data_IF_255705609789
#
_entry.id   IF_255705609789
#
_cell.length_a   1.000
_cell.length_b   1.000
_cell.length_c   1.000
_cell.angle_alpha   90.00
_cell.angle_beta   90.00
_cell.angle_gamma   90.00
#
_symmetry.space_group_name_H-M   'P 1'
#
loop_
_entity.id
_entity.type
_entity.pdbx_description
1 polymer ?
#
# COMPACT_ATOMS: atom_id res chain seq x y z
N UNK A 1 3.26 -15.83 -17.35
CA UNK A 1 3.78 -15.33 -18.09
C UNK A 1 2.98 -13.38 -18.26
N UNK A 2 3.59 -12.68 -18.67
CA UNK A 2 3.27 -11.66 -18.24
C UNK A 2 3.42 -10.96 -17.25
N UNK A 3 3.99 -10.43 -16.80
CA UNK A 3 4.58 -9.04 -15.73
C UNK A 3 5.47 -8.28 -16.74
N UNK A 4 4.40 -6.80 -17.03
CA UNK A 4 4.91 -6.07 -17.42
C UNK A 4 5.77 -4.78 -16.78
N UNK A 5 7.07 -4.84 -17.07
CA UNK A 5 8.18 -4.09 -16.70
C UNK A 5 6.95 -2.22 -16.82
N UNK A 6 7.59 -1.90 -14.96
CA UNK A 6 7.51 -0.30 -14.71
C UNK A 6 8.65 0.12 -15.79
N UNK A 7 8.32 1.17 -16.35
CA UNK A 7 9.07 2.17 -17.05
C UNK A 7 8.12 3.32 -17.50
N UNK A 8 8.76 4.30 -16.60
CA UNK A 8 8.26 5.90 -16.14
C UNK A 8 9.90 6.35 -16.00
N UNK A 9 10.21 7.04 -18.03
CA UNK A 9 11.15 8.09 -17.60
C UNK A 9 10.92 8.96 -19.04
N UNK A 10 10.86 10.39 -18.89
CA UNK A 10 10.49 10.95 -19.79
C UNK A 10 11.73 11.66 -21.16
N UNK A 11 11.03 11.60 -22.25
CA UNK A 11 11.96 12.86 -23.19
C UNK A 11 13.20 13.02 -23.18
N UNK A 12 13.40 12.24 -24.11
CA UNK A 12 14.73 12.60 -25.19
C UNK A 12 14.24 12.56 -26.79
N UNK A 13 14.84 14.11 -27.10
CA UNK A 13 14.70 14.50 -28.31
C UNK A 13 15.60 14.18 -29.34
N UNK A 14 15.99 13.60 -30.32
CA UNK A 14 16.81 13.64 -31.56
C UNK A 14 16.31 13.22 -32.45
N UNK A 15 16.68 13.51 -33.57
CA UNK A 15 16.62 13.88 -34.83
C UNK A 15 15.78 12.22 -35.84
N UNK A 16 15.52 12.46 -36.43
CA UNK A 16 15.31 11.50 -37.95
C UNK A 16 15.98 12.08 -39.01
N UNK A 17 16.67 10.93 -39.14
CA UNK A 17 17.41 10.79 -40.20
C UNK A 17 16.09 9.39 -40.97
N UNK A 18 16.14 9.31 -42.12
CA UNK A 18 15.73 8.70 -43.33
C UNK A 18 16.60 7.73 -43.83
N UNK A 19 16.20 6.91 -43.59
CA UNK A 19 16.35 6.11 -44.59
C UNK A 19 15.32 4.62 -44.89
N UNK A 20 14.88 4.26 -46.37
CA UNK A 20 13.80 3.44 -46.56
C UNK A 20 14.62 2.13 -47.29
N UNK A 21 14.46 0.74 -46.94
CA UNK A 21 14.25 -0.09 -48.25
C UNK A 21 13.56 -1.50 -47.80
N UNK A 22 12.63 -2.12 -47.94
CA UNK A 22 12.79 -3.42 -48.46
C UNK A 22 12.04 -4.36 -47.59
N UNK A 23 11.36 -5.51 -47.30
CA UNK A 23 10.67 -6.45 -47.97
C UNK A 23 9.34 -7.20 -47.74
N UNK A 24 8.68 -6.89 -48.05
CA UNK A 24 7.47 -7.22 -48.18
C UNK A 24 6.84 -8.69 -49.42
N UNK A 25 6.30 -9.98 -49.09
CA UNK A 25 6.00 -10.85 -49.80
C UNK A 25 4.40 -10.82 -50.05
N UNK A 26 3.77 -10.84 -51.22
CA UNK A 26 2.60 -11.44 -51.06
C UNK A 26 1.33 -10.62 -50.81
N UNK A 27 0.24 -10.02 -51.91
CA UNK A 27 -0.56 -11.08 -52.56
C UNK A 27 -2.06 -10.47 -52.38
N UNK A 28 -2.74 -10.07 -52.98
CA UNK A 28 -3.27 -10.23 -54.33
C UNK A 28 -4.52 -9.94 -54.50
N UNK A 29 -4.80 -9.09 -55.41
CA UNK A 29 -6.62 -9.40 -55.92
C UNK A 29 -7.94 -8.03 -55.31
N UNK A 30 -8.34 -7.33 -56.23
CA UNK A 30 -9.22 -7.35 -56.82
C UNK A 30 -10.06 -5.82 -57.05
N UNK A 31 -9.67 -4.93 -57.63
CA UNK A 31 -10.98 -4.53 -58.77
C UNK A 31 -11.57 -3.20 -58.14
N UNK A 32 -11.91 -2.36 -59.13
CA UNK A 32 -13.01 -1.20 -59.43
C UNK A 32 -12.43 0.25 -58.88
N UNK A 33 -13.17 1.03 -59.91
CA UNK A 33 -12.58 2.09 -60.72
C UNK A 33 -13.85 3.23 -59.93
N UNK A 34 -13.10 4.60 -59.46
CA UNK A 34 -13.44 5.70 -60.44
C UNK A 34 -12.69 7.25 -59.48
N UNK A 35 -12.75 7.97 -60.81
CA UNK A 35 -11.93 9.29 -60.48
C UNK A 35 -13.47 10.21 -59.56
N UNK A 36 -12.55 11.25 -58.47
CA UNK A 36 -12.46 12.28 -59.40
C UNK A 36 -11.99 13.71 -58.89
N UNK A 37 -10.98 14.30 -58.41
CA UNK A 37 -10.86 15.57 -58.67
C UNK A 37 -11.23 16.37 -57.10
N UNK A 38 -10.49 17.69 -56.87
CA UNK A 38 -9.87 18.77 -57.06
C UNK A 38 -8.81 18.89 -56.04
N UNK A 39 -8.13 19.76 -56.69
CA UNK A 39 -7.03 20.91 -56.49
C UNK A 39 -7.04 21.52 -55.28
N UNK A 40 -5.93 21.91 -54.75
CA UNK A 40 -5.00 23.17 -54.28
C UNK A 40 -5.34 24.38 -53.06
N UNK A 41 -5.16 24.58 -52.25
CA UNK A 41 -3.70 25.87 -52.34
C UNK A 41 -3.27 26.31 -51.20
N UNK A 42 -1.82 26.43 -50.92
CA UNK A 42 -0.91 26.96 -50.31
C UNK A 42 -1.62 28.15 -49.22
N UNK A 43 -1.66 28.55 -48.02
CA UNK A 43 -0.29 29.37 -47.00
C UNK A 43 0.29 29.19 -46.42
N UNK A 44 1.16 30.12 -46.12
CA UNK A 44 2.71 29.95 -45.08
C UNK A 44 1.99 30.92 -44.23
N UNK A 45 2.47 30.91 -42.69
CA UNK A 45 2.12 32.31 -41.55
C UNK A 45 2.59 31.79 -40.35
N UNK A 46 4.08 31.51 -39.87
CA UNK A 46 4.45 31.65 -38.91
C UNK A 46 4.64 33.21 -38.03
N UNK A 47 3.97 32.93 -37.26
CA UNK A 47 4.50 34.28 -36.25
C UNK A 47 4.30 34.56 -34.86
N UNK A 48 5.37 34.45 -34.05
CA UNK A 48 5.89 34.66 -32.64
C UNK A 48 5.41 35.78 -32.51
N UNK A 49 4.87 35.95 -31.02
CA UNK A 49 4.65 36.80 -30.51
C UNK A 49 4.72 37.13 -29.03
N UNK A 50 6.51 37.77 -27.99
CA UNK A 50 6.85 37.91 -27.42
C UNK A 50 6.14 39.83 -26.24
N UNK A 51 5.35 39.02 -25.29
CA UNK A 51 5.01 40.27 -25.05
C UNK A 51 5.61 40.59 -23.28
N UNK A 52 6.65 41.28 -23.18
CA UNK A 52 7.21 41.81 -21.83
C UNK A 52 5.90 43.39 -20.96
N UNK A 53 5.68 42.80 -20.16
CA UNK A 53 4.75 43.45 -19.26
C UNK A 53 5.98 43.81 -17.49
N UNK A 54 6.84 44.45 -17.39
CA UNK A 54 6.99 45.25 -16.33
C UNK A 54 6.07 44.87 -15.03
N UNK A 55 7.65 44.44 -14.02
CA UNK A 55 7.27 44.51 -12.57
C UNK A 55 7.67 46.15 -12.05
N UNK A 56 6.80 46.29 -11.41
CA UNK A 56 6.73 47.72 -9.94
C UNK A 56 6.93 47.12 -9.32
N UNK A 57 7.65 47.50 -8.36
CA UNK A 57 8.51 47.07 -6.60
C UNK A 57 6.77 48.21 -5.97
N UNK A 58 6.30 47.68 -4.58
CA UNK A 58 7.00 48.69 -3.81
C UNK A 58 6.09 47.58 -1.98
N UNK A 59 7.20 47.84 -0.97
CA UNK A 59 7.01 47.18 -0.05
C UNK A 59 6.74 48.30 1.05
N UNK A 60 5.71 47.98 2.08
CA UNK A 60 6.03 48.08 3.69
C UNK A 60 5.57 47.99 4.45
N UNK A 61 5.54 46.99 5.58
CA UNK A 61 5.47 47.23 6.78
C UNK A 61 4.08 47.84 7.73
N UNK A 62 3.45 47.02 8.72
CA UNK A 62 3.63 48.01 10.38
C UNK A 62 3.32 46.71 10.94
N UNK A 63 3.26 46.80 11.68
CA UNK A 63 3.61 45.75 12.82
C UNK A 63 2.68 46.03 14.35
N UNK A 64 2.27 45.52 15.21
CA UNK A 64 1.95 46.04 16.96
C UNK A 64 0.53 45.64 17.59
N UNK A 65 0.85 45.41 18.31
CA UNK A 65 1.09 43.87 19.49
C UNK A 65 0.03 43.21 19.94
N UNK A 66 0.42 42.12 21.17
CA UNK A 66 -0.35 41.70 22.00
C UNK A 66 -0.92 42.16 23.10
N UNK A 67 -1.34 41.52 23.76
CA UNK A 67 -0.92 41.31 25.16
C UNK A 67 -2.06 40.03 25.83
N UNK A 68 -1.34 38.96 26.59
CA UNK A 68 -1.63 38.24 27.64
C UNK A 68 -1.85 38.58 28.86
N UNK A 69 -3.03 37.98 28.90
CA UNK A 69 -2.96 37.60 31.14
C UNK A 69 -3.34 36.06 31.38
N UNK A 70 -2.70 36.14 32.58
CA UNK A 70 -2.50 35.07 33.20
C UNK A 70 -3.51 34.40 34.10
N UNK A 71 -2.91 33.40 34.87
CA UNK A 71 -4.02 32.22 35.82
C UNK A 71 -4.31 33.25 36.61
N UNK A 72 -5.26 32.06 37.73
CA UNK A 72 -4.27 31.09 38.43
C UNK A 72 -5.35 29.98 39.14
N UNK A 73 -4.46 29.03 39.59
CA UNK A 73 -5.00 27.81 39.99
C UNK A 73 -4.93 27.68 41.67
N UNK A 74 -5.92 27.01 42.60
CA UNK A 74 -5.89 26.52 43.51
C UNK A 74 -7.08 25.32 44.10
N UNK A 75 -6.69 24.32 44.78
CA UNK A 75 -7.67 23.92 45.21
C UNK A 75 -7.44 22.06 45.45
N UNK A 76 -6.85 21.57 46.05
CA UNK A 76 -6.38 20.34 46.28
C UNK A 76 -6.86 20.65 47.54
N UNK A 77 -7.56 19.29 47.58
CA UNK A 77 -8.47 19.01 49.16
C UNK A 77 -8.62 17.36 48.95
N UNK A 78 -8.15 16.53 49.49
CA UNK A 78 -7.76 14.84 49.95
C UNK A 78 -8.59 15.14 51.41
N UNK A 79 -9.58 14.62 51.56
CA UNK A 79 -9.87 14.22 52.84
C UNK A 79 -10.69 12.46 52.97
N UNK A 80 -9.58 11.47 53.69
CA UNK A 80 -9.88 10.42 53.61
C UNK A 80 -10.88 10.20 54.77
N UNK A 81 -11.95 9.93 55.11
CA UNK A 81 -12.45 8.99 56.56
C UNK A 81 -12.29 7.62 56.58
N UNK A 82 -11.57 7.04 57.72
CA UNK A 82 -11.29 5.80 58.01
C UNK A 82 -12.99 5.41 58.54
N UNK A 83 -12.62 3.88 58.53
CA UNK A 83 -13.24 2.64 59.16
C UNK A 83 -14.83 2.71 59.25
N UNK A 84 -14.95 1.29 58.52
CA UNK A 84 -15.98 0.56 60.30
C UNK A 84 -15.75 -1.03 59.47
N UNK A 85 -15.03 -1.57 59.96
CA UNK A 85 -14.98 -3.38 60.25
C UNK A 85 -15.87 -3.47 61.06
N UNK A 86 -17.00 -4.42 60.82
CA UNK A 86 -17.41 -5.33 61.09
C UNK A 86 -17.78 -6.60 60.51
N UNK A 87 -17.45 -8.02 61.16
CA UNK A 87 -17.12 -8.99 60.25
C UNK A 87 -18.65 -10.15 60.45
N UNK A 88 -19.20 -10.26 59.36
CA UNK A 88 -20.12 -11.98 59.47
C UNK A 88 -19.89 -12.66 58.03
N UNK A 89 -19.57 -13.73 57.83
CA UNK A 89 -19.68 -14.51 56.91
C UNK A 89 -20.77 -15.31 56.83
N UNK A 90 -21.46 -16.37 55.99
CA UNK A 90 -20.80 -16.33 53.98
C UNK A 90 -22.53 -16.08 53.58
N UNK A 91 -22.09 -15.71 52.27
CA UNK A 91 -23.33 -16.12 51.26
C UNK A 91 -22.67 -15.49 50.09
N UNK A 92 -22.84 -16.66 48.96
CA UNK A 92 -23.22 -16.40 47.32
C UNK A 92 -22.98 -15.30 46.54
N UNK A 93 -22.26 -14.69 46.09
CA UNK A 93 -23.19 -13.92 45.11
C UNK A 93 -21.58 -13.59 43.65
N UNK A 94 -22.01 -13.74 43.09
CA UNK A 94 -21.15 -13.81 41.66
C UNK A 94 -20.37 -13.27 41.31
N UNK A 95 -19.08 -13.28 40.91
CA UNK A 95 -17.90 -12.18 40.43
C UNK A 95 -18.81 -11.93 38.85
N UNK A 96 -18.91 -10.73 39.13
CA UNK A 96 -18.72 -9.84 37.99
C UNK A 96 -17.33 -9.70 37.47
N UNK A 97 -17.38 -10.75 36.77
CA UNK A 97 -15.65 -10.56 36.03
C UNK A 97 -16.02 -9.56 34.72
N UNK A 98 -16.27 -8.35 34.73
CA UNK A 98 -16.18 -7.14 33.51
C UNK A 98 -14.85 -7.94 32.63
N UNK A 99 -15.32 -8.64 31.92
CA UNK A 99 -14.05 -8.98 31.06
C UNK A 99 -13.90 -7.59 30.18
N UNK A 100 -12.88 -6.73 30.42
CA UNK A 100 -12.80 -6.26 29.09
C UNK A 100 -13.03 -6.43 27.98
N UNK A 101 -14.39 -6.06 27.38
CA UNK A 101 -14.20 -5.78 26.00
C UNK A 101 -13.14 -5.62 25.00
N UNK A 102 -13.00 -6.44 24.84
CA UNK A 102 -11.30 -7.12 24.00
C UNK A 102 -11.60 -5.77 23.23
N UNK A 103 -10.60 -5.32 22.95
CA UNK A 103 -10.26 -3.93 22.19
C UNK A 103 -10.66 -3.78 20.49
N UNK A 104 -11.20 -3.23 20.22
CA UNK A 104 -11.44 -3.69 18.40
C UNK A 104 -10.47 -3.78 17.71
N UNK A 105 -10.04 -4.68 17.49
CA UNK A 105 -8.84 -5.09 16.77
C UNK A 105 -9.38 -4.48 15.23
N UNK A 106 -8.56 -3.28 14.92
CA UNK A 106 -8.42 -2.55 13.44
C UNK A 106 -8.43 -3.58 12.54
N UNK A 107 -9.31 -5.07 12.26
CA UNK A 107 -8.85 -6.10 11.44
C UNK A 107 -9.34 -5.66 10.08
N UNK A 108 -10.12 -4.95 9.46
CA UNK A 108 -10.70 -4.48 8.09
C UNK A 108 -10.06 -2.97 7.91
N UNK A 109 -9.56 -3.33 6.22
CA UNK A 109 -9.00 -2.19 6.12
C UNK A 109 -9.14 -2.19 4.16
N UNK A 110 -8.82 -1.17 3.55
CA UNK A 110 -9.09 -0.89 2.29
C UNK A 110 -7.88 -0.61 1.57
N UNK A 111 -7.53 -0.23 0.51
CA UNK A 111 -6.25 0.00 0.21
C UNK A 111 -6.57 1.94 -0.74
N UNK A 112 -5.19 2.51 -1.10
CA UNK A 112 -6.27 3.81 -1.84
C UNK A 112 -4.83 4.46 -2.36
N UNK A 113 -4.91 4.93 -3.11
CA UNK A 113 -3.85 5.32 -4.42
C UNK A 113 -3.78 6.93 -4.20
N UNK A 114 -3.71 7.35 -2.99
CA UNK A 114 -4.08 8.94 -3.31
C UNK A 114 -2.54 9.63 -3.53
N UNK A 115 -1.61 8.89 -3.91
CA UNK A 115 -0.61 10.01 -4.88
C UNK A 115 -0.51 9.67 -6.43
N UNK A 116 -1.31 8.25 -6.43
CA UNK A 116 -1.02 7.98 -8.46
C UNK A 116 -2.07 8.81 -8.99
N UNK A 117 -3.05 10.10 -8.49
CA UNK A 117 -3.93 10.43 -9.29
C UNK A 117 -5.92 10.12 -9.28
N UNK A 118 -6.02 9.91 -10.72
CA UNK A 118 -7.43 9.32 -11.44
C UNK A 118 -8.29 9.88 -10.47
N UNK A 119 -9.20 8.67 -9.68
CA UNK A 119 -9.97 8.81 -8.73
C UNK A 119 -9.86 9.69 -7.17
N UNK A 120 -9.01 9.17 -7.16
CA UNK A 120 -8.20 9.81 -5.80
C UNK A 120 -7.73 11.14 -5.86
N UNK A 121 -7.41 11.89 -7.14
CA UNK A 121 -7.60 13.75 -7.21
C UNK A 121 -8.92 14.11 -7.37
N UNK A 122 -9.53 13.25 -7.72
CA UNK A 122 -10.86 14.48 -8.27
C UNK A 122 -11.86 14.05 -6.95
N UNK A 123 -11.41 12.95 -6.10
CA UNK A 123 -12.69 12.64 -4.43
C UNK A 123 -11.29 13.39 -3.32
N UNK A 124 -12.38 14.09 -2.69
CA UNK A 124 -12.38 14.96 -1.87
C UNK A 124 -11.47 13.66 -0.36
N UNK A 125 -10.60 14.15 0.46
CA UNK A 125 -10.38 13.45 1.54
C UNK A 125 -11.58 13.38 2.71
N UNK A 126 -12.33 14.00 2.78
CA UNK A 126 -14.17 14.19 3.06
C UNK A 126 -14.58 13.05 2.53
N UNK A 127 -14.90 12.77 1.27
CA UNK A 127 -15.61 11.87 0.49
C UNK A 127 -15.37 10.27 0.68
N UNK A 128 -13.65 10.37 0.73
CA UNK A 128 -12.85 9.29 0.77
C UNK A 128 -13.28 8.44 2.34
N UNK A 129 -13.29 9.49 3.27
CA UNK A 129 -13.60 9.31 4.84
C UNK A 129 -14.62 8.57 4.78
N UNK A 130 -16.00 9.44 4.31
CA UNK A 130 -17.30 9.11 4.16
C UNK A 130 -17.34 7.65 3.91
N UNK A 131 -16.79 7.17 2.91
CA UNK A 131 -16.86 5.79 2.51
C UNK A 131 -16.49 4.98 3.01
N UNK A 132 -15.64 4.94 3.52
CA UNK A 132 -14.02 4.09 4.47
C UNK A 132 -14.96 3.87 5.76
N UNK A 133 -15.90 4.89 6.62
CA UNK A 133 -17.11 4.79 7.28
C UNK A 133 -17.84 4.20 7.03
N UNK A 134 -18.60 4.36 5.70
CA UNK A 134 -19.51 3.76 5.30
C UNK A 134 -19.29 2.02 5.30
N UNK A 135 -18.56 1.75 5.03
CA UNK A 135 -17.47 0.56 4.96
C UNK A 135 -17.59 -0.49 6.11
N UNK A 136 -16.94 0.46 6.93
CA UNK A 136 -17.00 -0.08 8.43
C UNK A 136 -15.21 -0.37 8.34
N UNK A 137 -14.62 -0.16 8.05
CA UNK A 137 -13.01 -0.12 7.84
C UNK A 137 -12.56 0.37 9.01
N UNK A 138 -11.18 0.26 9.25
CA UNK A 138 -10.03 0.86 10.46
C UNK A 138 -9.10 1.12 9.91
N UNK A 139 -8.33 0.55 8.69
CA UNK A 139 -7.44 0.74 8.34
C UNK A 139 -7.39 1.66 6.51
N UNK A 140 -6.99 2.27 6.61
CA UNK A 140 -6.06 3.22 5.21
C UNK A 140 -4.92 2.92 4.53
N UNK A 141 -3.91 1.76 3.69
CA UNK A 141 -3.07 2.07 3.12
C UNK A 141 -2.68 2.37 2.18
N UNK A 142 -1.76 3.45 1.91
CA UNK A 142 -1.78 4.31 0.69
C UNK A 142 0.67 4.12 1.01
N UNK A 143 0.29 4.93 -0.81
CA UNK A 143 1.77 4.66 -0.82
C UNK A 143 2.22 5.83 -0.49
N UNK A 144 3.89 6.22 -0.60
CA UNK A 144 4.49 7.07 -0.59
C UNK A 144 5.96 7.06 -1.23
N UNK A 145 6.72 7.97 -1.51
CA UNK A 145 8.00 7.41 -2.28
C UNK A 145 9.00 8.50 -2.90
N UNK A 146 8.76 9.95 -2.26
CA UNK A 146 9.15 11.32 -1.72
C UNK A 146 8.75 11.68 -0.81
N UNK A 147 9.49 12.44 -0.74
CA UNK A 147 9.01 13.87 1.19
C UNK A 147 7.63 14.43 0.35
N UNK A 148 7.72 14.81 -1.01
CA UNK A 148 6.25 15.40 -2.03
C UNK A 148 4.85 14.67 -1.27
N UNK A 149 4.77 13.56 -1.30
CA UNK A 149 4.16 12.74 -1.29
C UNK A 149 3.60 12.13 0.03
N UNK A 150 4.71 12.05 0.93
CA UNK A 150 4.64 11.81 2.42
C UNK A 150 3.52 13.24 2.94
N UNK A 151 4.35 14.05 2.74
CA UNK A 151 3.71 15.51 3.33
C UNK A 151 2.21 15.12 2.73
N UNK A 152 1.79 15.18 1.34
CA UNK A 152 0.42 14.71 0.84
C UNK A 152 -0.32 14.09 1.70
N UNK A 153 -0.16 12.82 1.92
CA UNK A 153 -0.78 11.60 2.78
C UNK A 153 -0.86 12.05 4.57
N UNK A 154 0.41 12.74 4.56
CA UNK A 154 0.10 13.46 5.89
C UNK A 154 -1.41 14.37 6.39
N UNK A 155 -1.52 14.71 5.57
CA UNK A 155 -2.42 15.76 5.30
C UNK A 155 -3.81 15.43 5.37
N UNK A 156 -3.90 14.10 4.10
CA UNK A 156 -4.85 12.98 4.46
C UNK A 156 -5.32 12.06 5.44
N UNK A 157 -3.77 11.64 6.45
CA UNK A 157 -4.07 11.03 7.70
C UNK A 157 -4.62 11.93 8.32
N UNK A 158 -4.66 12.95 8.81
CA UNK A 158 -4.79 14.23 9.74
C UNK A 158 -6.25 14.14 9.14
N UNK A 159 -6.91 14.12 8.45
CA UNK A 159 -8.57 14.26 7.69
C UNK A 159 -9.23 12.64 8.46
N UNK A 160 -8.52 12.07 7.98
CA UNK A 160 -8.88 9.78 8.10
C UNK A 160 -8.88 10.29 9.76
N UNK A 161 -7.85 10.66 10.54
CA UNK A 161 -7.75 10.35 12.02
C UNK A 161 -9.03 10.66 12.95
N UNK A 162 -9.31 11.92 12.10
CA UNK A 162 -10.79 12.78 13.15
C UNK A 162 -11.75 11.77 12.99
N UNK A 163 -12.09 10.84 11.78
CA UNK A 163 -13.39 10.10 11.40
C UNK A 163 -12.89 8.76 12.11
N UNK A 164 -11.64 9.00 12.81
CA UNK A 164 -11.32 7.02 13.32
C UNK A 164 -10.95 6.25 12.70
N UNK A 165 -10.44 6.54 11.18
CA UNK A 165 -8.98 6.32 10.23
C UNK A 165 -8.15 5.86 10.44
N UNK A 166 -7.10 4.48 10.39
CA UNK A 166 -5.87 4.77 10.55
C UNK A 166 -5.34 5.03 9.37
N UNK A 167 -4.78 5.50 8.69
CA UNK A 167 -3.69 5.99 7.58
C UNK A 167 -2.32 5.17 7.92
N UNK A 168 -1.69 4.46 6.96
CA UNK A 168 -0.16 4.04 7.17
C UNK A 168 0.45 4.10 5.27
N UNK A 169 1.84 4.69 5.36
CA UNK A 169 1.99 4.64 4.48
C UNK A 169 2.81 3.39 4.03
N UNK A 170 2.48 2.79 2.80
CA UNK A 170 3.86 2.00 2.05
C UNK A 170 4.67 2.71 1.33
N UNK A 171 6.15 2.64 1.56
CA UNK A 171 7.06 3.34 0.91
C UNK A 171 7.63 2.48 0.12
N UNK A 172 7.55 3.26 -1.83
CA UNK A 172 7.56 2.38 -2.97
C UNK A 172 9.34 3.22 -2.88
N UNK A 173 10.25 2.16 -3.21
CA UNK A 173 11.23 2.54 -4.29
C UNK A 173 11.76 1.68 -5.14
N UNK A 174 11.90 2.01 -6.58
CA UNK A 174 12.95 0.90 -7.47
C UNK A 174 14.29 0.58 -6.79
N UNK A 175 15.06 -0.52 -6.81
CA UNK A 175 16.03 -0.96 -6.92
C UNK A 175 17.00 -0.70 -7.84
N UNK A 176 16.79 -0.79 -9.22
CA UNK A 176 17.72 -0.87 -10.21
C UNK A 176 18.79 0.01 -10.67
N UNK A 177 18.43 1.40 -9.57
CA UNK A 177 19.17 2.29 -9.85
C UNK A 177 20.35 2.30 -9.27
N UNK A 178 20.16 1.91 -8.04
CA UNK A 178 21.38 1.24 -7.06
C UNK A 178 22.35 0.47 -7.42
N UNK A 179 23.99 1.01 -7.33
CA UNK A 179 24.83 -0.07 -7.56
C UNK A 179 25.63 -1.16 -6.39
N UNK A 180 25.29 -0.80 -5.30
CA UNK A 180 25.30 -1.45 -3.67
C UNK A 180 24.45 -1.15 -2.51
N UNK A 181 24.57 -2.25 -1.38
CA UNK A 181 23.54 -2.32 -0.66
C UNK A 181 23.75 -0.76 0.51
N UNK A 182 24.71 0.00 0.25
CA UNK A 182 25.50 0.80 0.83
C UNK A 182 24.74 2.07 0.45
N UNK A 183 24.46 2.56 -1.23
CA UNK A 183 23.87 3.55 -1.75
C UNK A 183 22.59 3.14 -1.56
N UNK A 184 21.87 1.83 -1.40
CA UNK A 184 20.32 1.67 -1.79
C UNK A 184 19.88 1.76 0.29
N UNK A 185 20.82 1.76 1.39
CA UNK A 185 20.89 2.04 2.58
C UNK A 185 20.55 3.05 2.67
N UNK A 186 21.42 4.54 1.89
CA UNK A 186 21.22 5.63 2.37
C UNK A 186 19.58 6.56 1.78
N UNK A 187 19.96 5.78 0.51
CA UNK A 187 18.73 6.39 -0.11
C UNK A 187 17.36 5.84 0.94
N UNK A 188 17.14 4.08 0.78
CA UNK A 188 15.95 3.80 1.61
C UNK A 188 15.80 4.94 3.02
N UNK A 189 17.21 5.40 3.80
CA UNK A 189 17.34 5.86 5.41
C UNK A 189 16.64 7.11 4.99
N UNK A 190 16.90 7.75 3.84
CA UNK A 190 15.94 9.13 3.53
C UNK A 190 14.89 9.56 3.28
N UNK A 191 14.29 8.22 2.73
CA UNK A 191 13.10 8.32 2.70
C UNK A 191 12.21 7.48 3.68
N UNK A 192 12.68 6.93 4.45
CA UNK A 192 12.30 6.68 5.90
C UNK A 192 11.87 7.54 6.77
N UNK A 193 13.23 8.06 6.94
CA UNK A 193 13.31 9.73 7.57
C UNK A 193 11.95 10.76 7.16
N UNK A 194 11.98 11.08 5.72
CA UNK A 194 11.24 12.23 5.39
C UNK A 194 9.31 11.73 5.75
N UNK A 195 9.52 10.27 5.45
CA UNK A 195 7.81 9.42 5.65
C UNK A 195 7.90 9.75 7.23
N UNK A 196 9.03 9.80 7.97
CA UNK A 196 8.18 10.07 9.26
C UNK A 196 8.68 11.24 9.86
N UNK A 197 8.81 12.08 9.45
CA UNK A 197 9.01 13.57 9.38
C UNK A 197 7.73 14.02 9.37
N UNK A 198 7.00 13.73 7.94
CA UNK A 198 5.75 14.29 8.05
C UNK A 198 4.64 14.07 8.77
N UNK A 199 4.88 12.77 9.22
CA UNK A 199 3.87 12.32 10.31
C UNK A 199 4.20 10.79 10.79
N UNK A 200 4.21 11.20 12.01
CA UNK A 200 3.99 9.73 13.64
C UNK A 200 2.99 9.12 13.16
N UNK A 201 3.54 7.56 12.08
CA UNK A 201 2.61 6.56 12.11
C UNK A 201 2.17 5.45 13.01
N UNK A 202 1.25 5.33 13.42
CA UNK A 202 1.46 3.93 14.18
C UNK A 202 1.91 2.73 13.38
N UNK A 203 1.66 2.96 11.76
CA UNK A 203 2.19 1.44 11.26
C UNK A 203 3.63 2.44 10.35
N UNK A 204 4.43 1.43 9.57
CA UNK A 204 5.34 1.86 8.37
C UNK A 204 5.34 0.75 7.52
N UNK A 205 4.79 0.73 6.39
CA UNK A 205 5.28 -0.58 5.34
C UNK A 205 6.42 -0.49 4.39
N UNK A 206 7.40 -1.14 4.49
CA UNK A 206 8.47 -1.06 3.75
C UNK A 206 8.44 -1.63 2.85
N UNK A 207 8.16 -1.06 1.79
CA UNK A 207 8.80 -1.56 0.19
C UNK A 207 7.03 -2.55 0.17
N UNK A 208 6.79 -2.97 -1.17
CA UNK A 208 5.44 -3.40 -1.72
C UNK A 208 6.02 -4.59 -2.82
N UNK A 209 5.95 -5.82 -2.11
CA UNK A 209 5.97 -7.18 -3.06
C UNK A 209 7.18 -7.15 -4.18
N UNK A 210 8.78 -6.38 -3.53
CA UNK A 210 9.71 -6.38 -4.39
C UNK A 210 10.45 -7.70 -4.49
N UNK A 211 10.04 -8.95 -4.08
CA UNK A 211 10.75 -9.94 -3.65
C UNK A 211 10.48 -10.96 -5.60
N UNK A 212 9.56 -10.38 -5.98
CA UNK A 212 9.09 -10.80 -7.07
C UNK A 212 10.43 -10.19 -8.31
N UNK A 213 10.33 -9.53 -8.20
CA UNK A 213 11.88 -9.15 -8.83
C UNK A 213 13.63 -9.20 -8.72
N UNK A 214 13.48 -10.03 -7.70
CA UNK A 214 14.74 -10.81 -7.33
C UNK A 214 14.87 -12.39 -8.06
N UNK A 215 14.02 -13.16 -8.21
CA UNK A 215 13.57 -14.48 -9.10
C UNK A 215 14.65 -14.29 -10.07
N UNK A 216 15.08 -15.09 -10.21
CA UNK A 216 15.45 -15.60 -11.14
C UNK A 216 14.99 -16.82 -12.16
N UNK A 217 14.07 -16.59 -12.98
CA UNK A 217 12.93 -16.86 -13.76
C UNK A 217 11.53 -17.24 -13.27
N UNK A 218 11.03 -17.96 -13.28
CA UNK A 218 9.05 -18.51 -12.84
C UNK A 218 9.53 -19.38 -12.13
N UNK A 219 9.59 -19.11 -11.05
CA UNK A 219 10.31 -19.67 -9.55
C UNK A 219 9.30 -19.76 -8.63
N UNK A 220 8.86 -20.05 -7.47
CA UNK A 220 8.22 -19.91 -6.20
C UNK A 220 8.90 -18.96 -5.32
N UNK A 221 10.35 -18.80 -5.36
CA UNK A 221 10.91 -17.89 -4.14
C UNK A 221 10.77 -19.10 -2.79
N UNK A 222 11.03 -19.96 -2.82
CA UNK A 222 10.69 -20.82 -1.34
C UNK A 222 12.19 -21.38 -0.79
N UNK A 223 13.16 -21.25 -2.07
CA UNK A 223 14.79 -21.19 -1.84
C UNK A 223 15.62 -20.34 -2.05
N UNK A 224 16.92 -20.37 -1.65
CA UNK A 224 17.68 -19.36 -1.59
C UNK A 224 18.33 -18.97 -2.91
N UNK A 225 18.53 -20.10 -3.32
CA UNK A 225 19.59 -20.09 -5.03
C UNK A 225 18.41 -19.64 -6.27
N UNK A 226 16.44 -19.29 -6.03
CA UNK A 226 16.11 -18.78 -6.46
C UNK A 226 16.09 -17.23 -6.69
N UNK A 227 16.92 -16.61 -5.91
CA UNK A 227 17.28 -15.09 -6.09
C UNK A 227 18.45 -14.71 -6.36
N UNK A 228 18.40 -13.79 -6.73
CA UNK A 228 19.75 -13.01 -7.25
C UNK A 228 20.58 -12.18 -6.25
N UNK A 229 21.33 -12.61 -5.80
CA UNK A 229 22.45 -11.82 -5.00
C UNK A 229 22.37 -11.08 -4.65
N UNK A 230 22.78 -9.97 -5.99
CA UNK A 230 23.27 -8.67 -6.10
C UNK A 230 22.05 -7.97 -6.03
N UNK A 231 20.50 -7.87 -6.29
CA UNK A 231 19.67 -7.71 -6.37
C UNK A 231 18.75 -7.64 -4.39
N UNK A 232 19.03 -8.72 -4.09
CA UNK A 232 18.74 -9.02 -2.97
C UNK A 232 19.57 -8.60 -1.73
N UNK A 233 20.92 -8.18 -2.13
CA UNK A 233 21.72 -7.16 -1.08
C UNK A 233 21.34 -5.51 -1.29
N UNK A 234 20.79 -5.60 -2.82
CA UNK A 234 20.36 -4.19 -2.97
C UNK A 234 18.84 -3.36 -1.76
N UNK A 235 17.94 -4.22 -2.33
CA UNK A 235 16.78 -4.74 -1.34
C UNK A 235 16.94 -4.75 0.06
N UNK A 236 17.37 -5.73 0.58
CA UNK A 236 18.05 -5.51 1.89
C UNK A 236 18.59 -4.26 2.24
N UNK A 237 19.41 -3.74 1.77
CA UNK A 237 19.92 -2.11 1.81
C UNK A 237 18.89 -1.15 2.07
N UNK A 238 17.57 -1.13 0.53
CA UNK A 238 16.46 -0.24 0.78
C UNK A 238 15.73 -0.69 2.08
N UNK A 239 15.46 -1.93 2.63
CA UNK A 239 14.54 -2.11 3.76
C UNK A 239 14.97 -1.84 4.94
N UNK A 240 16.15 -2.25 5.00
CA UNK A 240 17.81 -1.77 6.44
C UNK A 240 17.69 -0.30 6.22
N UNK A 241 17.62 0.58 5.10
CA UNK A 241 18.05 1.97 5.18
C UNK A 241 16.05 2.46 5.63
N UNK A 242 15.40 2.19 4.88
CA UNK A 242 14.20 2.84 5.96
C UNK A 242 13.70 3.11 7.09
N UNK A 243 13.80 1.85 7.37
CA UNK A 243 13.59 0.96 9.15
C UNK A 243 14.09 2.47 9.67
N UNK A 244 15.85 2.07 9.57
CA UNK A 244 16.71 2.68 10.26
C UNK A 244 16.02 4.36 10.32
N UNK A 245 15.69 5.09 9.30
CA UNK A 245 15.25 6.03 8.56
C UNK A 245 14.15 6.59 9.38
N UNK A 246 12.88 5.83 9.59
CA UNK A 246 11.75 5.72 10.83
C UNK A 246 12.00 5.99 12.15
N UNK A 247 13.11 4.65 12.05
CA UNK A 247 13.18 4.68 13.78
C UNK A 247 14.26 5.95 14.23
N UNK A 248 14.72 6.70 13.45
CA UNK A 248 15.42 7.77 13.71
C UNK A 248 15.02 9.45 14.11
N UNK A 249 13.52 9.00 13.80
CA UNK A 249 12.32 10.15 13.99
C UNK A 249 10.98 9.47 15.31
N UNK A 250 10.83 8.31 14.81
CA UNK A 250 9.90 7.82 15.23
C UNK A 250 9.93 6.04 15.91
N UNK A 251 10.72 6.10 16.96
CA UNK A 251 10.78 4.97 17.50
C UNK A 251 9.96 3.67 18.07
N UNK A 252 8.52 4.24 17.97
CA UNK A 252 7.68 3.66 18.56
C UNK A 252 6.44 3.32 17.09
N UNK A 253 7.08 3.83 16.03
CA UNK A 253 5.81 3.07 15.15
C UNK A 253 6.24 1.76 14.72
N UNK A 254 5.66 0.62 14.18
CA UNK A 254 5.66 -0.76 13.92
C UNK A 254 6.19 -0.24 12.47
N UNK A 255 6.54 -1.28 12.33
CA UNK A 255 7.36 -1.92 10.67
C UNK A 255 6.54 -2.97 10.46
N UNK A 256 5.74 -2.50 9.24
CA UNK A 256 5.49 -3.88 8.68
C UNK A 256 6.09 -4.02 7.32
N UNK A 257 6.34 -5.10 7.30
CA UNK A 257 7.26 -5.96 6.51
C UNK A 257 6.28 -5.98 4.92
N UNK A 258 7.06 -5.48 4.02
CA UNK A 258 6.40 -5.13 2.77
C UNK A 258 5.61 -6.15 2.13
N UNK A 259 4.37 -5.66 1.62
CA UNK A 259 3.53 -7.07 1.64
C UNK A 259 4.23 -7.86 0.87
N UNK A 260 4.98 -9.04 0.60
CA UNK A 260 5.15 -10.19 0.07
C UNK A 260 3.89 -11.19 -0.98
N UNK A 261 3.98 -11.81 -1.93
CA UNK A 261 3.31 -12.51 -2.39
C UNK A 261 3.34 -13.57 -3.25
N UNK A 262 2.42 -14.31 -3.16
CA UNK A 262 2.76 -15.92 -3.67
C UNK A 262 3.55 -16.57 -2.48
N UNK A 263 4.00 -17.33 -3.29
CA UNK A 263 4.99 -18.56 -2.27
C UNK A 263 6.27 -18.19 -2.15
N UNK A 264 6.79 -16.74 -2.38
CA UNK A 264 8.02 -15.74 -2.27
C UNK A 264 8.66 -15.59 -0.58
N UNK A 265 8.13 -16.80 0.09
CA UNK A 265 8.51 -15.87 1.47
C UNK A 265 9.53 -16.60 2.31
N UNK A 266 10.61 -17.76 1.16
CA UNK A 266 12.12 -17.77 0.94
C UNK A 266 12.45 -16.14 1.49
N UNK A 267 12.31 -15.61 0.50
CA UNK A 267 12.74 -14.04 0.80
C UNK A 267 12.80 -13.14 2.26
N UNK A 268 11.67 -13.60 2.93
CA UNK A 268 11.86 -12.77 4.33
C UNK A 268 12.36 -13.73 5.60
N UNK A 269 12.49 -15.05 4.92
CA UNK A 269 13.26 -16.07 5.72
C UNK A 269 14.92 -15.94 5.64
N UNK A 270 15.21 -15.45 4.67
CA UNK A 270 16.65 -15.11 4.75
C UNK A 270 17.03 -13.27 5.29
N UNK A 271 16.32 -12.96 4.61
CA UNK A 271 16.48 -11.57 5.54
C UNK A 271 16.32 -11.44 7.44
N UNK A 272 15.64 -12.54 7.55
CA UNK A 272 15.82 -12.76 9.26
C UNK A 272 16.83 -13.59 9.99
N UNK A 273 16.97 -14.38 9.03
CA UNK A 273 18.22 -15.23 9.19
C UNK A 273 19.68 -14.68 9.15
N UNK A 274 19.82 -13.71 8.29
CA UNK A 274 20.90 -13.05 8.20
C UNK A 274 21.35 -14.12 6.99
N UNK A 275 20.88 -14.81 6.04
CA UNK A 275 21.03 -15.12 5.28
C UNK A 275 21.36 -15.25 3.47
N UNK A 276 22.07 -15.10 2.61
CA UNK A 276 22.18 -14.60 0.74
C UNK A 276 21.53 -15.88 0.47
N UNK A 277 21.76 -15.87 -0.58
CA UNK A 277 20.90 -16.36 -1.77
C UNK A 277 21.95 -17.92 -2.27
N UNK A 278 23.47 -17.72 -1.64
CA UNK A 278 24.34 -18.41 -1.67
C UNK A 278 24.26 -19.29 -0.55
N UNK A 279 23.22 -19.25 0.50
CA UNK A 279 23.24 -19.86 1.83
C UNK A 279 24.46 -19.34 2.58
N UNK A 280 25.45 -18.37 2.36
CA UNK A 280 26.20 -18.22 3.68
C UNK A 280 25.21 -17.19 4.84
N UNK A 281 25.92 -17.41 5.95
CA UNK A 281 25.18 -16.72 6.88
C UNK A 281 26.02 -15.90 7.85
N UNK A 282 25.40 -14.74 8.54
CA UNK A 282 26.40 -13.85 9.36
C UNK A 282 26.08 -12.61 8.84
N UNK A 283 25.11 -12.61 7.80
CA UNK A 283 24.92 -11.23 7.33
C UNK A 283 24.08 -10.49 8.06
N UNK A 284 23.88 -9.10 7.76
CA UNK A 284 22.75 -8.06 8.14
C UNK A 284 21.78 -8.98 8.54
N UNK A 285 20.64 -8.90 9.68
CA UNK A 285 19.23 -9.39 9.49
C UNK A 285 18.90 -8.21 9.66
N UNK A 286 17.24 -8.24 8.87
CA UNK A 286 16.02 -7.37 9.08
C UNK A 286 14.88 -7.64 10.27
N UNK A 287 14.68 -6.68 11.08
CA UNK A 287 13.77 -7.40 11.95
C UNK A 287 12.57 -6.06 12.04
N UNK A 288 11.41 -6.19 11.94
CA UNK A 288 10.47 -6.22 12.06
C UNK A 288 9.03 -6.43 12.60
N UNK A 289 7.88 -5.36 12.84
CA UNK A 289 7.00 -5.77 13.95
C UNK A 289 5.54 -6.60 13.31
N UNK A 290 5.25 -6.49 12.35
CA UNK A 290 4.41 -7.45 11.23
C UNK A 290 5.15 -8.09 9.62
N UNK A 291 4.43 -9.22 9.49
CA UNK A 291 4.64 -9.79 8.30
C UNK A 291 3.39 -9.31 7.65
N UNK A 292 3.56 -8.78 6.28
CA UNK A 292 2.42 -8.49 5.70
C UNK A 292 2.49 -9.48 4.03
N UNK A 293 1.16 -9.90 3.69
CA UNK A 293 0.70 -10.40 2.33
C UNK A 293 0.02 -10.12 1.62
N UNK A 294 0.67 -10.32 -0.13
CA UNK A 294 -0.68 -9.95 -0.75
C UNK A 294 -1.47 -11.27 -1.37
N UNK A 295 -2.63 -11.25 -1.71
CA UNK A 295 -3.34 -12.17 -2.18
C UNK A 295 -4.42 -12.31 -2.95
N UNK A 296 -4.13 -12.88 -4.31
CA UNK A 296 -5.05 -12.70 -5.01
C UNK A 296 -5.94 -13.92 -5.96
N UNK A 297 -7.20 -13.71 -6.51
CA UNK A 297 -8.51 -14.58 -6.37
C UNK A 297 -7.49 -15.70 -7.33
N UNK A 298 -6.44 -15.90 -8.49
CA UNK A 298 -6.16 -16.75 -8.89
C UNK A 298 -5.01 -17.25 -8.55
N UNK A 299 -4.20 -16.85 -7.32
CA UNK A 299 -3.95 -17.73 -6.35
C UNK A 299 -4.51 -18.83 -5.24
N UNK A 300 -5.46 -18.98 -5.58
CA UNK A 300 -6.62 -19.76 -5.02
C UNK A 300 -6.52 -19.78 -3.12
N UNK A 301 -6.09 -21.14 -2.47
CA UNK A 301 -6.60 -21.31 -1.16
C UNK A 301 -4.64 -21.20 -0.68
N UNK A 302 -4.82 -20.10 -0.02
CA UNK A 302 -3.88 -19.86 0.40
C UNK A 302 -3.24 -20.83 1.94
N UNK A 303 -3.87 -21.88 2.23
CA UNK A 303 -3.54 -22.76 2.59
C UNK A 303 -3.03 -24.42 1.69
N UNK A 304 -3.29 -23.96 0.77
CA UNK A 304 -2.40 -25.20 0.05
C UNK A 304 -2.37 -24.73 -1.45
N UNK A 305 -1.51 -23.48 -1.59
CA UNK A 305 -1.20 -23.00 -2.76
C UNK A 305 0.00 -23.74 -3.65
N UNK A 306 0.01 -24.25 -4.96
CA UNK A 306 0.67 -24.97 -5.54
C UNK A 306 1.64 -24.38 -6.35
N UNK A 307 2.80 -24.67 -6.59
CA UNK A 307 3.47 -24.21 -7.46
C UNK A 307 4.40 -25.42 -7.86
N UNK A 308 5.81 -24.71 -8.69
CA UNK A 308 6.80 -26.02 -9.10
C UNK A 308 7.71 -26.74 -7.88
N UNK A 309 7.49 -26.02 -6.54
CA UNK A 309 8.03 -27.04 -5.57
C UNK A 309 7.23 -27.47 -4.74
N UNK A 310 5.61 -28.23 -5.24
CA UNK A 310 4.71 -28.77 -4.21
C UNK A 310 3.92 -27.91 -3.74
N UNK A 311 2.88 -28.10 -3.17
CA UNK A 311 1.53 -27.29 -2.74
C UNK A 311 2.14 -26.94 -0.85
N UNK A 312 1.93 -25.49 -0.54
CA UNK A 312 2.44 -25.07 0.52
C UNK A 312 1.26 -24.54 1.16
N UNK A 313 1.49 -24.28 2.45
CA UNK A 313 0.44 -23.69 3.44
C UNK A 313 1.59 -22.25 3.88
N UNK A 314 1.16 -21.21 2.88
CA UNK A 314 1.73 -19.71 2.88
C UNK A 314 1.52 -19.68 4.66
N UNK A 315 0.57 -19.43 4.66
CA UNK A 315 0.21 -19.00 6.25
C UNK A 315 1.04 -19.47 7.59
N UNK A 316 0.95 -21.30 7.40
CA UNK A 316 2.13 -21.44 8.38
C UNK A 316 3.33 -21.11 8.18
N UNK A 317 4.15 -20.88 6.74
CA UNK A 317 5.61 -20.46 6.48
C UNK A 317 5.77 -19.13 7.24
N UNK A 318 4.78 -18.30 6.97
CA UNK A 318 4.42 -16.73 7.47
C UNK A 318 4.76 -17.19 9.29
N UNK A 319 3.77 -17.51 9.86
CA UNK A 319 3.80 -17.90 10.89
C UNK A 319 4.83 -18.52 11.81
N UNK A 320 5.59 -18.92 11.00
CA UNK A 320 6.96 -19.44 11.40
C UNK A 320 8.10 -18.47 11.50
N UNK A 321 7.72 -17.10 10.94
CA UNK A 321 8.70 -16.21 11.22
C UNK A 321 8.34 -15.62 12.70
N UNK A 322 6.96 -15.90 13.26
CA UNK A 322 6.96 -15.47 14.87
C UNK A 322 6.53 -13.98 15.03
N UNK A 323 5.75 -13.13 13.94
CA UNK A 323 5.43 -12.37 13.66
C UNK A 323 3.78 -12.61 13.50
N UNK A 324 2.88 -11.32 13.58
CA UNK A 324 1.44 -11.10 13.38
C UNK A 324 1.58 -10.71 11.96
N UNK A 325 0.39 -11.79 11.44
CA UNK A 325 -0.05 -11.65 9.82
C UNK A 325 -0.63 -10.59 9.65
N UNK A 326 -0.47 -9.53 8.50
CA UNK A 326 -1.58 -9.03 7.73
C UNK A 326 -1.54 -9.74 6.27
N UNK A 327 -2.99 -9.68 5.57
CA UNK A 327 -3.29 -9.54 4.17
C UNK A 327 -3.30 -7.90 3.80
N UNK A 328 -2.60 -7.32 3.64
CA UNK A 328 -2.37 -6.19 3.40
C UNK A 328 -2.72 -5.76 2.01
N UNK A 329 -3.07 -6.62 1.36
CA UNK A 329 -3.68 -6.61 -0.04
C UNK A 329 -4.57 -7.75 -0.14
N UNK A 330 -5.87 -7.55 -0.64
CA UNK A 330 -6.14 -8.39 -1.51
C UNK A 330 -6.96 -8.25 -2.32
N UNK A 331 -7.77 -9.14 -3.58
CA UNK A 331 -8.54 -8.93 -4.37
C UNK A 331 -8.70 -9.93 -5.42
N UNK A 332 -9.66 -9.61 -6.07
CA UNK A 332 -10.21 -10.85 -7.60
C UNK A 332 -10.11 -10.06 -8.96
N UNK A 333 -9.28 -10.66 -9.72
CA UNK A 333 -8.83 -10.17 -11.05
C UNK A 333 -9.93 -9.83 -11.39
N UNK A 334 -9.76 -8.47 -11.85
CA UNK A 334 -10.92 -7.83 -12.91
C UNK A 334 -11.44 -8.88 -14.23
N UNK A 335 -11.02 -9.59 -14.71
CA UNK A 335 -11.18 -11.07 -15.54
C UNK A 335 -11.76 -12.00 -14.91
N UNK A 336 -12.03 -12.12 -13.53
CA UNK A 336 -12.54 -13.41 -12.86
C UNK A 336 -14.00 -13.35 -13.60
N UNK A 337 -15.08 -12.56 -13.58
CA UNK A 337 -15.92 -12.90 -14.07
C UNK A 337 -17.00 -11.69 -14.28
N UNK A 338 -18.35 -11.78 -13.82
CA UNK A 338 -19.06 -10.19 -13.79
C UNK A 338 -18.57 -9.77 -12.27
N UNK A 339 -19.18 -8.96 -12.23
CA UNK A 339 -19.21 -7.89 -11.54
C UNK A 339 -19.66 -8.57 -9.72
N UNK A 340 -20.62 -9.48 -9.90
CA UNK A 340 -21.23 -10.02 -9.10
C UNK A 340 -20.58 -11.25 -8.45
N UNK A 341 -19.85 -12.01 -9.47
CA UNK A 341 -19.01 -13.33 -9.74
C UNK A 341 -17.77 -12.52 -8.62
N UNK A 342 -17.36 -11.60 -8.61
CA UNK A 342 -15.75 -10.98 -8.23
C UNK A 342 -16.36 -10.58 -7.03
N UNK A 343 -17.92 -9.96 -6.38
CA UNK A 343 -18.58 -9.47 -5.41
C UNK A 343 -18.80 -11.03 -4.26
N UNK A 344 -19.09 -12.13 -5.07
CA UNK A 344 -19.08 -13.86 -4.32
C UNK A 344 -18.49 -14.16 -4.11
N UNK A 345 -16.64 -13.85 -4.39
CA UNK A 345 -15.50 -14.28 -4.51
C UNK A 345 -14.96 -13.84 -3.42
N UNK A 346 -15.32 -12.12 -3.30
CA UNK A 346 -14.58 -11.82 -2.38
C UNK A 346 -14.53 -11.57 -0.93
N UNK A 347 -15.81 -12.27 -0.68
CA UNK A 347 -16.77 -12.19 0.32
C UNK A 347 -16.59 -14.15 0.96
N UNK A 348 -16.39 -14.51 0.19
CA UNK A 348 -16.01 -16.34 -0.20
C UNK A 348 -15.51 -16.68 0.61
N UNK A 349 -15.24 -18.46 0.34
CA UNK A 349 -14.28 -18.75 1.09
C UNK A 349 -13.08 -19.43 0.95
N UNK A 350 -12.44 -18.77 0.11
CA UNK A 350 -11.12 -18.60 -0.54
C UNK A 350 -10.90 -16.92 -0.46
N UNK A 351 -11.12 -16.17 0.26
CA UNK A 351 -10.97 -15.01 0.01
C UNK A 351 -11.55 -14.57 1.82
N UNK A 352 -12.10 -13.23 2.47
CA UNK A 352 -12.40 -13.23 3.22
C UNK A 352 -13.48 -14.04 4.58
N UNK A 353 -13.44 -14.79 4.17
CA UNK A 353 -14.66 -15.60 4.86
C UNK A 353 -13.41 -16.51 5.55
N UNK A 354 -12.30 -17.31 4.49
CA UNK A 354 -11.33 -17.78 4.75
C UNK A 354 -10.04 -17.19 6.05
N UNK A 355 -10.08 -15.91 5.31
CA UNK A 355 -8.77 -14.93 6.29
C UNK A 355 -9.66 -15.17 7.99
N UNK A 356 -10.67 -14.53 7.86
CA UNK A 356 -11.24 -14.82 9.30
C UNK A 356 -11.35 -15.96 9.72
N UNK A 357 -11.84 -17.18 9.03
CA UNK A 357 -11.70 -18.28 9.83
C UNK A 357 -10.81 -18.80 9.96
N UNK A 358 -10.02 -18.22 9.13
CA UNK A 358 -8.01 -18.67 9.78
C UNK A 358 -7.78 -17.37 10.75
N UNK A 359 -7.97 -16.64 11.15
CA UNK A 359 -7.32 -15.52 12.00
C UNK A 359 -6.50 -16.05 13.05
N UNK A 360 -7.24 -16.66 13.97
CA UNK A 360 -6.88 -17.04 15.42
C UNK A 360 -5.46 -18.40 15.40
N UNK A 361 -6.11 -18.72 13.74
CA UNK A 361 -4.88 -19.84 13.76
C UNK A 361 -3.58 -19.54 13.13
N UNK A 362 -3.56 -18.97 12.31
CA UNK A 362 -1.98 -18.15 11.95
C UNK A 362 -1.94 -16.72 12.51
N UNK A 363 -2.95 -16.23 13.75
CA UNK A 363 -2.43 -15.32 14.06
C UNK A 363 -2.72 -13.86 12.59
N UNK A 364 -3.61 -13.87 11.92
CA UNK A 364 -3.89 -12.74 11.15
C UNK A 364 -4.60 -11.38 11.71
N UNK A 365 -4.11 -10.73 12.09
CA UNK A 365 -4.70 -9.77 12.71
C UNK A 365 -5.50 -8.21 11.95
N UNK A 366 -5.08 -8.50 10.30
CA UNK A 366 -5.68 -7.49 9.76
C UNK A 366 -6.15 -8.05 8.33
N UNK A 367 -7.05 -8.02 7.47
CA UNK A 367 -7.09 -8.20 6.10
C UNK A 367 -7.52 -6.66 5.52
N UNK A 368 -7.01 -6.47 4.20
CA UNK A 368 -7.36 -5.13 3.61
C UNK A 368 -7.18 -5.59 2.32
N UNK A 369 -8.81 -4.52 1.77
CA UNK A 369 -8.87 -4.85 0.05
C UNK A 369 -8.10 -3.85 -0.61
N UNK A 370 -8.13 -4.67 -1.80
CA UNK A 370 -7.41 -4.08 -2.89
C UNK A 370 -8.40 -3.75 -4.25
N UNK A 371 -8.82 -2.61 -4.34
CA UNK A 371 -8.78 -1.03 -3.46
C UNK A 371 -9.66 -0.28 -3.49
N UNK A 372 -9.75 1.28 -2.74
CA UNK A 372 -11.00 1.81 -2.46
C UNK A 372 -11.33 1.84 -4.32
N UNK A 373 -11.23 2.84 -4.88
CA UNK A 373 -11.50 3.17 -6.37
C UNK A 373 -10.91 1.97 -7.71
N UNK A 374 -11.31 1.94 -8.28
CA UNK A 374 -11.15 1.19 -9.77
C UNK A 374 -10.00 2.12 -9.72
N UNK A 375 -9.03 1.62 -10.86
CA UNK A 375 -7.87 2.42 -11.27
C UNK A 375 -7.88 3.38 -12.92
N UNK A 376 -7.41 4.09 -12.79
CA UNK A 376 -7.81 4.28 -14.74
C UNK A 376 -7.36 3.62 -15.84
N UNK A 377 -8.31 3.47 -16.34
CA UNK A 377 -8.44 2.43 -17.09
C UNK A 377 -7.64 2.29 -18.35
N UNK A 378 -6.74 3.11 -18.68
CA UNK A 378 -5.62 3.19 -19.49
C UNK A 378 -4.10 3.09 -19.03
N UNK A 379 -4.40 3.38 -17.61
CA UNK A 379 -2.71 3.67 -17.48
C UNK A 379 -2.37 2.84 -15.86
N UNK A 380 -3.67 2.49 -15.49
CA UNK A 380 -4.01 1.82 -13.94
C UNK A 380 -3.86 -0.04 -14.25
N UNK A 381 -3.68 -0.36 -12.98
CA UNK A 381 -3.61 -1.80 -12.85
C UNK A 381 -5.33 -2.40 -13.30
N UNK A 382 -6.42 -1.84 -13.03
CA UNK A 382 -7.50 -2.58 -13.73
C UNK A 382 -8.71 -2.16 -12.59
N UNK A 383 -9.69 -2.39 -12.89
CA UNK A 383 -10.79 -2.56 -12.29
C UNK A 383 -11.32 -3.52 -11.17
N UNK A 384 -9.81 -2.89 -9.94
CA UNK A 384 -10.08 -3.69 -8.74
C UNK A 384 -11.01 -3.01 -7.89
N UNK A 385 -11.12 -2.13 -7.55
CA UNK A 385 -11.91 -1.38 -6.21
C UNK A 385 -13.37 -2.09 -6.01
N UNK A 386 -13.78 -1.51 -4.94
CA UNK A 386 -14.83 -1.33 -4.39
C UNK A 386 -15.73 -0.22 -5.39
N UNK A 387 -15.47 0.96 -5.67
CA UNK A 387 -16.08 2.06 -5.92
C UNK A 387 -15.64 1.87 -7.46
N UNK A 388 -16.47 2.61 -8.71
CA UNK A 388 -15.53 2.66 -9.92
C UNK A 388 -14.68 4.21 -10.04
N UNK A 389 -13.83 4.10 -11.02
CA UNK A 389 -13.00 5.03 -11.03
C UNK A 389 -13.58 6.78 -11.64
N UNK A 390 -15.05 6.91 -11.14
CA UNK A 390 -15.64 7.79 -10.83
C UNK A 390 -15.27 8.31 -9.38
N UNK A 391 -15.03 7.81 -8.60
CA UNK A 391 -15.09 7.86 -7.26
C UNK A 391 -15.92 8.08 -6.65
N UNK A 392 -17.25 7.24 -6.97
CA UNK A 392 -19.05 7.13 -6.05
C UNK A 392 -19.30 6.07 -6.31
N UNK A 393 -19.55 5.81 -7.78
CA UNK A 393 -20.58 4.66 -8.29
C UNK A 393 -20.04 3.55 -7.34
N UNK A 394 -20.80 2.45 -6.45
CA UNK A 394 -20.34 1.48 -5.99
C UNK A 394 -20.13 0.28 -6.59
N UNK A 395 -19.43 -0.77 -7.40
CA UNK A 395 -19.65 -2.06 -7.63
C UNK A 395 -20.35 -2.69 -6.57
N UNK A 396 -21.20 -3.84 -6.78
CA UNK A 396 -21.34 -4.36 -6.12
C UNK A 396 -20.44 -5.78 -5.14
N UNK A 397 -19.21 -5.57 -5.35
CA UNK A 397 -18.49 -5.88 -4.38
C UNK A 397 -18.35 -5.15 -3.01
N UNK A 398 -18.80 -3.44 -3.22
CA UNK A 398 -18.69 -2.24 -2.15
C UNK A 398 -19.86 -3.23 -1.32
N UNK A 399 -21.10 -3.35 -2.12
CA UNK A 399 -22.14 -4.21 -1.24
C UNK A 399 -22.09 -5.52 -0.30
N UNK A 400 -21.22 -6.33 -1.02
CA UNK A 400 -21.19 -7.66 -0.32
C UNK A 400 -19.83 -7.79 1.12
N UNK A 401 -18.82 -6.47 0.65
CA UNK A 401 -17.86 -5.97 1.57
C UNK A 401 -18.47 -5.74 2.75
N UNK A 402 -19.28 -4.90 2.66
CA UNK A 402 -19.66 -4.01 3.71
C UNK A 402 -20.61 -5.13 4.85
N UNK A 403 -21.51 -5.80 4.08
CA UNK A 403 -22.29 -6.71 4.84
C UNK A 403 -21.87 -7.72 5.40
N UNK A 404 -20.48 -8.22 4.83
CA UNK A 404 -19.63 -9.19 4.96
C UNK A 404 -19.31 -8.96 6.60
N UNK A 405 -18.54 -7.54 6.81
CA UNK A 405 -17.86 -6.83 7.81
C UNK A 405 -18.63 -6.49 9.03
N UNK A 406 -20.14 -6.37 8.47
CA UNK A 406 -21.02 -6.02 9.56
C UNK A 406 -21.83 -7.46 10.08
N UNK A 407 -21.03 -8.19 8.92
CA UNK A 407 -22.26 -9.72 9.41
C UNK A 407 -20.64 -10.98 10.74
N UNK A 408 -19.42 -10.36 10.25
CA UNK A 408 -18.06 -10.64 11.14
C UNK A 408 -17.66 -9.45 11.94
N UNK A 409 -17.99 -8.98 12.79
CA UNK A 409 -17.20 -8.31 13.57
C UNK A 409 -15.83 -8.56 14.58
N UNK A 410 -15.02 -8.10 14.40
CA UNK A 410 -13.18 -8.84 15.00
C UNK A 410 -12.87 -7.81 16.18
#
# INVERSE_FOLDING_TARGET
MYMTNFNLCKAVTFAVAASVLLAACGGGGGGGDSAASSSDASRSGSATATATATATASASASAVPVPATDIPASGTETTNITTNSSSTNPGSTAGDTTTPLPSVRPFYGVNGHNNEGGAYDISSPALQLSQLQDLGVKLYRNEVYSQGTANKLAGIAQTMAAGGITVYPVMLMSIDTFNDETEAYDVGFALGQQTATSRRYPYYEVTNEMEAQLLIGNVDGIYPQQFDIVKFRILRGVIRGMIAGIKSVDTSGKIVMGGGTWLHYGFQQMLAAGMEPDGTVGHPVVDWDITAWHWYSEQGDITNACGGTGCHDVLADLKALGKPIWINEFGVRPNYGTDQQIAAYLVGNRMMAQFVALASTYDIESIQAYELYDDDPVHGEGAYGLLKFDGFTPKPAYTAFKNFIAAHPM
#
